data_IF_130887636806
#
_entry.id   IF_130887636806
#
_cell.length_a   1.000
_cell.length_b   1.000
_cell.length_c   1.000
_cell.angle_alpha   90.00
_cell.angle_beta   90.00
_cell.angle_gamma   90.00
#
_symmetry.space_group_name_H-M   'P 1'
#
loop_
_entity.id
_entity.type
_entity.pdbx_description
1 polymer ?
#
# COMPACT_ATOMS: atom_id res chain seq x y z
N UNK A 1 20.83 14.62 63.33
CA UNK A 1 21.65 15.26 62.45
C UNK A 1 22.65 14.24 61.52
N UNK A 2 21.97 13.97 60.42
CA UNK A 2 22.39 12.47 59.46
C UNK A 2 23.35 12.87 58.59
N UNK A 3 24.47 12.21 58.68
CA UNK A 3 25.36 12.08 57.68
C UNK A 3 25.40 11.03 56.69
N UNK A 4 24.87 11.05 55.69
CA UNK A 4 24.46 10.02 54.42
C UNK A 4 25.87 9.50 53.62
N UNK A 5 26.74 8.65 53.86
CA UNK A 5 27.48 8.49 53.51
C UNK A 5 28.05 7.41 53.23
N UNK A 6 27.56 6.23 52.89
CA UNK A 6 28.08 5.34 52.18
C UNK A 6 27.17 4.10 51.19
N UNK A 7 26.53 4.64 50.48
CA UNK A 7 25.79 4.14 49.39
C UNK A 7 26.57 3.76 48.01
N UNK A 8 26.80 2.99 47.71
CA UNK A 8 27.14 2.07 46.42
C UNK A 8 28.57 3.36 45.27
N UNK A 9 29.64 2.78 45.45
CA UNK A 9 30.27 2.78 44.60
C UNK A 9 30.41 1.38 43.81
N UNK A 10 29.66 1.13 43.19
CA UNK A 10 29.69 0.28 42.01
C UNK A 10 29.12 0.83 40.54
N UNK A 11 30.57 0.81 40.35
CA UNK A 11 30.59 1.35 38.94
C UNK A 11 29.94 0.35 37.81
N UNK A 12 28.60 1.16 37.55
CA UNK A 12 27.74 0.30 36.56
C UNK A 12 28.59 -0.06 34.97
N UNK A 13 29.13 -1.23 34.97
CA UNK A 13 29.97 -1.39 33.76
C UNK A 13 29.23 -2.59 32.44
N UNK A 14 27.82 -1.70 32.58
CA UNK A 14 27.01 -2.73 31.69
C UNK A 14 26.26 -1.47 30.27
N UNK A 15 27.11 -0.48 30.56
CA UNK A 15 26.87 0.28 29.33
C UNK A 15 27.60 0.15 28.17
N UNK A 16 27.78 -0.56 27.17
CA UNK A 16 28.53 -0.67 25.70
C UNK A 16 28.39 0.52 25.54
N UNK A 17 29.82 1.18 25.26
CA UNK A 17 30.14 2.35 25.10
C UNK A 17 29.90 2.14 23.48
N UNK A 18 29.50 2.80 22.77
CA UNK A 18 28.97 2.83 21.40
C UNK A 18 29.97 3.92 20.85
N UNK A 19 31.48 3.13 20.96
CA UNK A 19 32.14 4.00 20.12
C UNK A 19 31.66 3.62 18.58
N UNK A 20 31.10 3.82 18.02
CA UNK A 20 30.98 3.68 16.68
C UNK A 20 31.67 5.21 15.78
N UNK A 21 32.56 4.98 15.65
CA UNK A 21 33.12 6.17 14.94
C UNK A 21 32.99 5.66 13.27
N UNK A 22 31.23 7.12 13.00
CA UNK A 22 30.62 6.55 12.02
C UNK A 22 31.50 7.87 11.12
N UNK A 23 32.90 6.66 10.77
CA UNK A 23 33.95 7.40 9.82
C UNK A 23 33.82 7.13 8.56
N UNK A 24 32.74 6.56 7.62
CA UNK A 24 32.69 6.36 6.39
C UNK A 24 31.41 7.43 6.48
N UNK A 25 31.74 8.21 6.10
CA UNK A 25 30.62 9.60 5.29
C UNK A 25 30.24 8.78 3.92
N UNK A 26 29.10 8.26 3.92
CA UNK A 26 28.80 7.31 3.01
C UNK A 26 28.41 8.64 1.65
N UNK A 27 29.82 8.49 1.06
CA UNK A 27 29.17 9.72 -0.20
C UNK A 27 27.53 9.57 -0.84
N UNK A 28 26.85 10.21 -0.23
CA UNK A 28 25.41 10.60 -0.88
C UNK A 28 25.71 10.80 -2.25
N UNK A 29 25.85 9.17 -3.23
CA UNK A 29 25.60 9.40 -4.57
C UNK A 29 24.09 10.28 -4.64
N UNK A 30 24.17 11.38 -5.56
CA UNK A 30 22.94 12.33 -6.17
C UNK A 30 21.79 11.06 -7.05
N UNK A 31 21.50 10.07 -5.95
CA UNK A 31 20.80 9.03 -6.42
C UNK A 31 19.26 9.41 -7.43
N UNK A 32 19.15 10.83 -7.13
CA UNK A 32 17.87 11.21 -8.04
C UNK A 32 18.05 11.54 -9.09
N UNK A 33 19.08 12.49 -9.51
CA UNK A 33 19.45 12.52 -10.75
C UNK A 33 19.91 11.49 -11.91
N UNK A 34 20.48 10.53 -11.03
CA UNK A 34 20.85 9.16 -12.07
C UNK A 34 19.68 8.57 -11.97
N UNK A 35 18.80 8.55 -11.08
CA UNK A 35 17.83 7.57 -11.48
C UNK A 35 16.49 8.05 -12.15
N UNK A 36 16.55 9.40 -12.28
CA UNK A 36 15.86 10.34 -13.30
C UNK A 36 16.09 9.70 -15.04
N UNK A 37 17.50 9.53 -15.04
CA UNK A 37 18.47 9.67 -16.24
C UNK A 37 18.18 8.23 -16.56
N UNK A 38 18.07 6.48 -16.02
CA UNK A 38 17.93 5.50 -15.76
C UNK A 38 16.57 5.14 -15.97
N UNK A 39 15.40 5.59 -15.33
CA UNK A 39 13.87 5.73 -15.80
C UNK A 39 13.34 6.17 -17.15
N UNK A 40 14.33 7.42 -17.53
CA UNK A 40 13.66 7.86 -18.97
C UNK A 40 15.01 6.47 -20.16
N UNK A 41 16.18 6.24 -19.38
CA UNK A 41 16.64 5.08 -20.29
C UNK A 41 15.73 4.14 -20.36
N UNK A 42 15.28 3.75 -19.52
CA UNK A 42 14.30 2.16 -19.17
C UNK A 42 13.16 2.53 -20.13
N UNK A 43 12.92 3.62 -20.07
CA UNK A 43 11.12 4.09 -21.10
C UNK A 43 11.71 4.09 -22.47
N UNK A 44 13.18 4.65 -23.03
CA UNK A 44 13.32 5.29 -24.16
C UNK A 44 13.57 3.74 -24.47
N UNK A 45 14.69 2.32 -24.06
CA UNK A 45 14.49 1.21 -24.70
C UNK A 45 13.97 0.17 -24.81
N UNK A 46 12.70 0.51 -23.82
CA UNK A 46 11.05 -0.24 -23.88
C UNK A 46 10.28 -0.23 -25.18
N UNK A 47 10.90 0.86 -25.63
CA UNK A 47 9.59 1.65 -26.98
C UNK A 47 10.44 1.42 -28.47
N UNK A 48 8.96 0.79 -29.26
CA UNK A 48 9.29 0.46 -30.46
C UNK A 48 10.59 1.41 -31.59
N UNK A 49 10.15 2.61 -30.97
CA UNK A 49 11.18 3.97 -31.51
C UNK A 49 12.37 3.57 -31.71
N UNK A 50 13.00 2.90 -30.35
CA UNK A 50 14.47 2.78 -30.57
C UNK A 50 15.39 1.91 -31.28
N UNK A 51 14.54 0.56 -31.65
CA UNK A 51 14.92 -0.59 -32.48
C UNK A 51 14.91 0.52 -34.05
N UNK A 52 13.49 1.18 -34.23
CA UNK A 52 14.05 1.76 -35.67
C UNK A 52 15.20 3.03 -35.84
N UNK A 53 15.09 3.39 -34.53
CA UNK A 53 16.69 4.39 -34.57
C UNK A 53 17.82 3.62 -35.08
N UNK A 54 18.16 2.72 -34.56
CA UNK A 54 19.29 1.98 -34.43
C UNK A 54 19.63 1.19 -35.63
N UNK A 55 18.10 0.19 -35.97
CA UNK A 55 18.33 -0.09 -37.70
C UNK A 55 19.00 1.60 -38.59
N UNK A 56 18.02 2.40 -38.65
CA UNK A 56 17.88 3.45 -39.02
C UNK A 56 19.64 3.81 -39.08
N UNK A 57 20.14 4.09 -38.38
CA UNK A 57 22.10 4.18 -37.60
C UNK A 57 22.74 3.31 -38.64
N UNK A 58 22.41 1.81 -37.91
CA UNK A 58 23.18 0.71 -39.16
C UNK A 58 23.45 1.07 -40.32
N UNK A 59 22.03 1.16 -40.98
CA UNK A 59 22.01 0.90 -42.30
C UNK A 59 22.56 2.34 -42.73
N UNK A 60 22.21 3.89 -42.44
CA UNK A 60 23.11 4.77 -43.08
C UNK A 60 24.82 4.45 -42.65
N UNK A 61 25.40 3.83 -41.87
CA UNK A 61 26.57 3.71 -41.74
C UNK A 61 26.97 2.52 -42.71
N UNK A 62 26.34 1.16 -42.95
CA UNK A 62 26.54 0.48 -44.10
C UNK A 62 26.61 1.39 -45.37
N UNK A 63 25.54 2.39 -45.48
CA UNK A 63 25.45 2.75 -47.01
C UNK A 63 26.22 3.79 -47.03
N UNK A 64 26.88 4.56 -45.52
CA UNK A 64 27.87 5.47 -46.26
C UNK A 64 29.26 4.66 -46.63
N UNK A 65 29.83 3.64 -45.42
CA UNK A 65 31.11 2.74 -45.92
C UNK A 65 31.35 2.15 -47.38
N UNK A 66 29.31 1.52 -47.65
CA UNK A 66 29.71 1.20 -49.15
C UNK A 66 29.41 2.08 -50.34
N UNK A 67 28.74 3.26 -50.22
CA UNK A 67 28.52 4.05 -51.24
C UNK A 67 29.71 5.29 -51.78
N UNK A 68 30.31 5.28 -50.39
CA UNK A 68 31.43 6.32 -50.85
C UNK A 68 32.96 5.71 -51.46
N UNK A 69 33.47 6.89 -51.88
CA UNK A 69 34.57 6.75 -52.89
C UNK A 69 35.61 6.28 -51.97
N UNK A 70 36.78 5.31 -51.91
CA UNK A 70 37.26 4.81 -51.45
C UNK A 70 38.90 5.65 -50.61
N UNK A 71 38.87 7.14 -50.89
CA UNK A 71 39.48 8.45 -50.17
C UNK A 71 38.62 8.74 -48.57
N UNK A 72 37.32 8.40 -48.86
CA UNK A 72 36.50 8.80 -47.46
C UNK A 72 35.74 7.51 -46.81
N UNK A 73 35.97 6.37 -47.07
CA UNK A 73 35.68 4.86 -46.72
C UNK A 73 35.95 5.27 -45.45
N UNK A 74 35.70 4.95 -43.82
CA UNK A 74 36.11 4.97 -42.93
C UNK A 74 36.13 3.42 -42.34
N UNK A 75 35.01 3.05 -42.28
CA UNK A 75 35.02 1.16 -42.02
C UNK A 75 34.59 0.10 -43.26
N UNK A 76 36.09 -0.61 -43.69
CA UNK A 76 35.89 -1.72 -44.97
C UNK A 76 35.25 -2.72 -44.44
N UNK A 77 34.78 -3.72 -45.22
CA UNK A 77 34.11 -4.65 -44.39
C UNK A 77 35.37 -5.62 -44.84
N UNK A 78 35.25 -6.34 -43.33
CA UNK A 78 34.14 -6.65 -42.27
C UNK A 78 33.40 -5.87 -41.77
N UNK A 79 33.89 -4.64 -41.55
CA UNK A 79 33.32 -3.09 -40.49
C UNK A 79 33.64 -3.54 -39.42
N UNK A 80 34.72 -3.40 -39.06
CA UNK A 80 35.56 -3.65 -37.29
C UNK A 80 34.89 -2.70 -36.72
N UNK A 81 35.39 -1.60 -36.95
CA UNK A 81 34.66 -0.40 -36.07
C UNK A 81 33.50 -0.58 -35.71
N UNK A 82 31.77 -0.48 -36.81
CA UNK A 82 30.87 -1.16 -36.49
C UNK A 82 30.61 -1.78 -35.15
N UNK A 83 31.05 -3.01 -35.29
CA UNK A 83 31.59 -4.43 -34.37
C UNK A 83 32.12 -4.17 -33.08
N UNK A 84 32.77 -3.23 -33.08
CA UNK A 84 33.71 -2.89 -32.02
C UNK A 84 33.03 -1.60 -31.02
N UNK A 85 32.06 -0.89 -31.95
CA UNK A 85 31.16 0.04 -31.45
C UNK A 85 29.95 -0.45 -30.62
N UNK A 86 29.10 -1.36 -31.73
CA UNK A 86 28.53 -2.21 -30.90
C UNK A 86 28.64 -3.19 -29.68
N UNK A 87 29.31 -3.39 -29.85
CA UNK A 87 30.47 -4.57 -28.49
C UNK A 87 30.64 -3.61 -27.00
N UNK A 88 30.90 -2.49 -27.28
CA UNK A 88 31.05 -1.30 -26.73
C UNK A 88 29.54 -0.99 -26.08
N UNK A 89 28.97 -1.02 -26.61
CA UNK A 89 27.85 -0.08 -26.55
C UNK A 89 27.00 -1.50 -25.71
N UNK A 90 26.92 -2.37 -26.07
CA UNK A 90 26.22 -3.61 -25.30
C UNK A 90 27.07 -3.40 -23.72
N UNK A 91 29.12 -3.68 -23.89
CA UNK A 91 29.11 -3.91 -22.26
C UNK A 91 28.87 -2.65 -21.65
N UNK A 92 28.77 -1.15 -21.69
CA UNK A 92 28.25 -0.22 -20.86
C UNK A 92 26.82 -0.46 -20.94
N UNK A 93 25.71 -0.92 -21.79
CA UNK A 93 24.38 -1.06 -21.61
C UNK A 93 24.34 -2.06 -20.12
N UNK A 94 25.19 -3.07 -20.13
CA UNK A 94 24.77 -4.14 -19.20
C UNK A 94 25.10 -3.21 -17.57
N UNK A 95 25.67 -2.73 -17.26
CA UNK A 95 25.68 -2.12 -15.72
C UNK A 95 24.86 -1.04 -15.51
N UNK A 96 24.51 -0.22 -16.60
CA UNK A 96 23.37 0.81 -17.10
C UNK A 96 21.85 0.13 -16.13
N UNK A 97 21.77 -0.62 -17.06
CA UNK A 97 21.04 -1.68 -17.12
C UNK A 97 20.21 -2.35 -15.02
N UNK A 98 21.45 -3.17 -15.13
CA UNK A 98 21.88 -3.45 -13.56
C UNK A 98 21.38 -2.25 -12.17
N UNK A 99 21.76 -0.75 -12.57
CA UNK A 99 21.23 0.00 -11.83
C UNK A 99 19.98 0.68 -11.79
N UNK A 100 19.46 0.53 -13.03
CA UNK A 100 17.63 0.49 -13.38
C UNK A 100 16.88 -0.27 -12.77
N UNK A 101 16.92 -1.72 -12.92
CA UNK A 101 16.69 -3.17 -11.94
C UNK A 101 16.78 -2.74 -10.66
N UNK A 102 17.84 -2.29 -9.73
CA UNK A 102 18.15 -2.26 -8.61
C UNK A 102 17.09 -1.39 -8.25
N UNK A 103 16.95 -0.43 -8.68
CA UNK A 103 16.10 1.13 -8.23
C UNK A 103 14.58 0.82 -8.13
N UNK A 104 14.23 -0.44 -9.48
CA UNK A 104 12.67 -0.72 -10.18
C UNK A 104 12.60 -1.89 -8.79
N UNK A 105 13.41 -2.78 -7.94
CA UNK A 105 13.25 -3.94 -7.42
C UNK A 105 13.26 -3.12 -5.93
N UNK A 106 13.70 -2.49 -5.95
CA UNK A 106 13.83 -1.28 -4.55
C UNK A 106 11.93 -0.82 -4.47
N UNK A 107 11.86 0.09 -5.34
CA UNK A 107 10.01 0.65 -5.48
C UNK A 107 9.32 -0.53 -5.68
N UNK A 108 9.46 -2.23 -5.97
CA UNK A 108 8.61 -3.09 -6.13
C UNK A 108 8.23 -3.58 -4.76
N UNK A 109 9.26 -3.84 -4.16
CA UNK A 109 9.55 -4.55 -2.52
C UNK A 109 8.72 -3.53 -1.27
N UNK A 110 8.38 -2.22 -1.91
CA UNK A 110 8.05 -0.91 -0.93
C UNK A 110 6.19 -1.38 -1.63
N UNK A 111 6.25 -1.08 -2.50
CA UNK A 111 4.46 -1.72 -2.97
C UNK A 111 4.21 -2.65 -2.61
N UNK A 112 5.33 -3.88 -2.97
CA UNK A 112 4.84 -5.30 -2.21
C UNK A 112 4.74 -5.33 -0.43
N UNK A 113 5.29 -4.50 0.40
CA UNK A 113 5.18 -4.56 1.82
C UNK A 113 3.79 -3.53 2.16
N UNK A 114 3.68 -2.40 0.96
CA UNK A 114 2.66 -1.56 1.30
C UNK A 114 1.49 -2.78 1.26
N UNK A 115 1.00 -3.41 0.20
CA UNK A 115 0.57 -4.58 -0.20
C UNK A 115 0.08 -5.43 0.42
N UNK A 116 0.65 -6.22 1.17
CA UNK A 116 1.03 -7.18 2.49
C UNK A 116 0.03 -6.42 3.70
N UNK A 117 0.38 -4.91 3.85
CA UNK A 117 0.11 -4.42 5.10
C UNK A 117 -1.55 -4.02 4.87
N UNK A 118 -1.70 -3.70 3.92
CA UNK A 118 -3.29 -3.25 3.23
C UNK A 118 -4.41 -4.26 3.64
N UNK A 119 -3.47 -5.74 2.92
CA UNK A 119 -4.73 -7.30 3.24
C UNK A 119 -4.32 -7.70 4.21
N UNK A 120 -3.64 -7.61 5.30
CA UNK A 120 -3.50 -7.73 6.57
C UNK A 120 -4.62 -6.68 7.59
N UNK A 121 -4.77 -5.81 7.27
CA UNK A 121 -5.29 -4.81 7.58
C UNK A 121 -7.27 -4.74 7.06
N UNK A 122 -7.10 -5.13 5.92
CA UNK A 122 -8.63 -5.62 5.18
C UNK A 122 -8.88 -7.05 5.71
N UNK A 123 -8.14 -8.19 6.19
CA UNK A 123 -8.61 -9.35 7.22
C UNK A 123 -8.72 -8.68 8.26
N UNK A 124 -8.39 -8.25 9.23
CA UNK A 124 -8.43 -7.74 10.53
C UNK A 124 -10.23 -6.95 10.65
N UNK A 125 -10.31 -6.17 9.54
CA UNK A 125 -11.39 -5.45 9.49
C UNK A 125 -12.96 -6.46 8.84
N UNK A 126 -12.73 -7.63 7.67
CA UNK A 126 -13.12 -8.51 7.76
C UNK A 126 -14.06 -9.44 9.01
N UNK A 127 -12.85 -9.50 9.80
CA UNK A 127 -12.93 -10.21 11.08
C UNK A 127 -13.65 -9.46 11.86
N UNK A 128 -13.35 -8.22 12.04
CA UNK A 128 -14.57 -7.70 12.82
C UNK A 128 -15.35 -6.87 12.31
N UNK A 129 -16.36 -6.83 10.83
CA UNK A 129 -17.50 -6.99 10.72
C UNK A 129 -18.10 -8.33 10.73
N UNK A 130 -17.45 -9.65 10.49
CA UNK A 130 -17.90 -10.54 10.86
C UNK A 130 -18.73 -10.76 12.17
N UNK A 131 -17.53 -10.39 13.03
CA UNK A 131 -18.07 -10.94 14.65
C UNK A 131 -19.01 -9.65 14.81
N UNK A 132 -19.08 -8.47 14.30
CA UNK A 132 -20.27 -7.31 14.40
C UNK A 132 -21.55 -7.98 13.60
N UNK A 133 -21.56 -8.32 12.86
CA UNK A 133 -22.86 -9.17 11.77
C UNK A 133 -23.10 -9.95 12.75
N UNK A 134 -22.56 -10.75 13.17
CA UNK A 134 -22.80 -12.36 14.40
C UNK A 134 -23.54 -11.84 15.31
N UNK A 135 -23.14 -10.26 16.25
CA UNK A 135 -23.53 -10.10 17.50
C UNK A 135 -24.82 -9.24 17.24
N UNK A 136 -24.76 -8.73 16.13
CA UNK A 136 -26.42 -8.57 15.42
C UNK A 136 -27.20 -9.39 15.31
N UNK A 137 -26.65 -10.31 14.70
CA UNK A 137 -27.65 -11.36 14.23
C UNK A 137 -28.46 -12.19 15.84
N UNK A 138 -27.65 -12.25 16.38
CA UNK A 138 -27.86 -12.92 17.62
C UNK A 138 -29.03 -11.93 18.75
N UNK A 139 -28.24 -10.48 18.70
CA UNK A 139 -29.20 -9.60 19.35
C UNK A 139 -31.23 -9.25 18.91
N UNK A 140 -30.86 -9.49 17.24
CA UNK A 140 -31.91 -9.55 16.50
C UNK A 140 -32.96 -10.53 16.88
N UNK A 141 -32.26 -12.01 16.55
CA UNK A 141 -32.41 -13.19 16.76
C UNK A 141 -33.08 -13.65 18.28
N UNK A 142 -32.64 -12.49 19.60
CA UNK A 142 -33.50 -12.32 20.88
C UNK A 142 -34.65 -11.83 20.81
N UNK A 143 -34.79 -10.69 20.21
CA UNK A 143 -36.17 -9.35 20.25
C UNK A 143 -37.19 -10.01 18.86
N UNK A 144 -36.59 -11.41 18.14
CA UNK A 144 -37.12 -11.73 16.98
C UNK A 144 -38.34 -12.69 17.43
N UNK A 145 -38.09 -13.16 18.54
CA UNK A 145 -38.63 -14.53 19.23
C UNK A 145 -40.11 -14.19 18.89
N UNK A 146 -40.76 -15.24 18.33
CA UNK A 146 -42.52 -15.36 17.87
C UNK A 146 -43.12 -14.93 19.05
N UNK A 147 -42.65 -15.64 19.80
CA UNK A 147 -43.32 -15.65 21.62
C UNK A 147 -43.35 -13.81 22.14
N UNK A 148 -42.29 -13.45 22.37
CA UNK A 148 -42.01 -12.28 22.33
C UNK A 148 -42.54 -10.74 21.46
N UNK A 149 -42.87 -11.13 20.61
CA UNK A 149 -43.35 -10.19 19.97
C UNK A 149 -44.75 -10.36 20.00
N UNK A 150 -45.91 -11.94 20.62
CA UNK A 150 -46.82 -12.88 20.36
C UNK A 150 -47.46 -11.66 21.87
N UNK A 151 -46.42 -11.69 22.54
CA UNK A 151 -46.87 -11.11 24.03
C UNK A 151 -47.03 -9.45 23.86
N UNK A 152 -45.89 -8.72 23.56
CA UNK A 152 -45.93 -7.91 23.32
C UNK A 152 -47.01 -6.92 22.21
N UNK A 153 -47.39 -7.62 20.82
CA UNK A 153 -48.79 -7.23 20.46
C UNK A 153 -50.13 -7.46 21.06
N UNK A 154 -49.79 -8.06 22.70
CA UNK A 154 -51.24 -8.99 23.10
C UNK A 154 -51.09 -7.77 24.17
N UNK A 155 -49.89 -7.29 24.64
CA UNK A 155 -49.93 -6.17 25.33
C UNK A 155 -50.37 -5.16 25.00
N UNK A 156 -49.82 -4.38 23.88
CA UNK A 156 -50.65 -3.04 23.74
C UNK A 156 -52.23 -2.96 23.07
N UNK A 157 -52.60 -4.95 22.67
CA UNK A 157 -54.23 -4.76 22.39
C UNK A 157 -54.67 -4.60 23.75
N UNK A 158 -53.77 -4.92 24.96
CA UNK A 158 -55.22 -4.81 26.25
C UNK A 158 -55.16 -3.42 26.57
N UNK A 159 -54.13 -2.47 26.16
CA UNK A 159 -53.92 -1.35 26.84
C UNK A 159 -54.57 -0.34 26.13
N UNK A 160 -55.46 -0.76 24.82
CA UNK A 160 -55.99 -0.51 23.79
C UNK A 160 -57.24 -0.04 24.08
N UNK A 161 -57.29 -1.49 24.58
CA UNK A 161 -59.03 -2.13 25.02
C UNK A 161 -59.55 -1.66 26.42
N UNK A 162 -58.43 -1.68 27.70
CA UNK A 162 -58.59 -0.74 28.80
C UNK A 162 -58.87 0.48 28.51
N UNK A 163 -57.91 1.25 27.77
CA UNK A 163 -58.28 2.59 27.32
C UNK A 163 -59.80 2.93 26.46
N UNK A 164 -60.11 1.93 25.97
CA UNK A 164 -61.68 2.14 25.12
C UNK A 164 -62.53 1.54 26.29
N UNK A 165 -62.77 0.73 27.48
CA UNK A 165 -63.82 0.66 28.18
C UNK A 165 -63.40 1.63 29.82
N UNK A 166 -62.51 2.51 29.56
CA UNK A 166 -62.46 3.71 30.86
C UNK A 166 -62.79 4.70 30.13
N UNK A 167 -64.17 4.68 29.36
CA UNK A 167 -65.13 5.67 29.00
C UNK A 167 -66.11 5.35 29.83
N UNK A 168 -66.42 5.27 31.23
CA UNK A 168 -67.50 4.87 31.75
C UNK A 168 -68.31 6.34 31.88
N UNK A 169 -69.25 5.95 31.26
CA UNK A 169 -71.07 6.75 31.74
C UNK A 169 -71.05 7.64 32.46
N UNK A 170 -71.68 8.61 31.95
CA UNK A 170 -72.50 9.64 32.58
C UNK A 170 -73.19 9.35 34.03
N UNK A 171 -72.86 10.05 35.37
CA UNK A 171 -72.99 9.85 36.37
C UNK A 171 -74.52 10.80 36.55
N UNK A 172 -76.09 10.22 36.39
CA UNK A 172 -77.29 10.57 37.11
C UNK A 172 -78.25 9.43 36.90
N UNK A 173 -78.86 9.26 38.07
CA UNK A 173 -79.80 10.22 39.57
C UNK A 173 -79.98 9.13 40.48
N UNK A 174 -79.67 9.56 41.62
CA UNK A 174 -80.93 9.01 42.55
C UNK A 174 -81.70 9.38 42.87
N UNK A 175 -83.15 9.25 43.23
CA UNK A 175 -84.30 9.76 44.19
C UNK A 175 -85.45 9.20 43.09
N UNK A 176 -86.46 8.45 44.37
CA UNK A 176 -86.61 8.08 46.06
C UNK A 176 -87.98 7.02 46.27
N UNK A 177 -87.61 6.87 47.29
CA UNK A 177 -88.99 5.70 47.57
C UNK A 177 -90.23 5.84 48.38
N UNK A 178 -91.63 5.83 47.46
CA UNK A 178 -92.87 5.93 47.91
C UNK A 178 -93.61 4.60 47.11
N UNK A 179 -94.27 3.70 47.24
CA UNK A 179 -95.41 3.96 49.05
C UNK A 179 -95.15 2.18 48.95
#
# INVERSE_FOLDING_TARGET
MADVSRASRRARLDTPREARRQLVRRPTYDSDRFGVFAEQFARFMGTAQFLIYMTLFVAAWLLWNVLMPRRLVFDDPPFIALTLMLSLQASYAAPLILLAQNRQEARDRVVAEQDRQADARAHADMEFLAREVASLRMAVGEVATRDFLRSELRSLLSELEERTDVSPEEPGQPEAPAS
#
